data_IF_951058585782
#
_entry.id   IF_951058585782
#
_cell.length_a   1.000
_cell.length_b   1.000
_cell.length_c   1.000
_cell.angle_alpha   90.00
_cell.angle_beta   90.00
_cell.angle_gamma   90.00
#
_symmetry.space_group_name_H-M   'P 1'
#
loop_
_entity.id
_entity.type
_entity.pdbx_description
1 polymer ?
#
# COMPACT_ATOMS: atom_id res chain seq x y z
N UNK A 1 -4.32 -7.75 -4.85
CA UNK A 1 -3.76 -9.73 -5.80
C UNK A 1 -2.41 -9.91 -5.64
N UNK A 2 -0.93 -8.98 -5.36
CA UNK A 2 0.26 -9.24 -5.42
C UNK A 2 0.55 -9.78 -4.16
N UNK A 3 -0.27 -9.40 -3.09
CA UNK A 3 0.12 -9.94 -1.25
C UNK A 3 -0.56 -11.54 -1.36
N UNK A 4 -1.05 -11.85 -2.49
CA UNK A 4 -2.09 -13.25 -2.43
C UNK A 4 -1.64 -13.97 -3.47
N UNK A 5 -0.56 -13.56 -3.67
CA UNK A 5 -0.05 -14.71 -5.02
C UNK A 5 1.40 -15.22 -4.83
N UNK A 6 1.74 -16.08 -3.98
CA UNK A 6 3.10 -17.26 -3.90
C UNK A 6 4.02 -17.14 -4.63
N UNK A 7 5.37 -17.23 -4.95
CA UNK A 7 5.59 -17.49 -5.99
C UNK A 7 5.80 -17.01 -7.58
N UNK A 8 6.79 -17.57 -8.28
CA UNK A 8 6.21 -16.58 -9.99
C UNK A 8 5.00 -17.11 -10.33
N UNK A 9 4.52 -15.80 -10.49
CA UNK A 9 3.25 -15.70 -10.97
C UNK A 9 3.07 -16.27 -12.96
N UNK A 10 3.84 -16.03 -13.15
CA UNK A 10 3.94 -16.49 -15.07
C UNK A 10 3.49 -18.02 -15.31
N UNK A 11 2.36 -17.66 -16.27
CA UNK A 11 1.97 -19.13 -17.04
C UNK A 11 0.38 -19.21 -16.18
N UNK A 12 0.28 -18.71 -14.72
CA UNK A 12 -0.74 -18.63 -13.81
C UNK A 12 -2.35 -17.38 -14.09
N UNK A 13 -1.41 -16.18 -14.78
CA UNK A 13 -2.29 -14.88 -15.15
C UNK A 13 -1.92 -14.28 -16.39
N UNK A 14 -2.51 -13.43 -16.58
CA UNK A 14 -2.09 -12.65 -17.84
C UNK A 14 -0.70 -11.90 -17.88
N UNK A 15 -0.39 -11.82 -18.70
CA UNK A 15 0.88 -10.70 -19.12
C UNK A 15 1.15 -9.27 -17.94
N UNK A 16 -0.17 -8.81 -18.07
CA UNK A 16 -0.38 -7.76 -17.23
C UNK A 16 -0.51 -7.62 -15.88
N UNK A 17 -1.49 -8.73 -15.63
CA UNK A 17 -1.26 -9.17 -14.44
C UNK A 17 -0.29 -9.76 -13.37
N UNK A 18 0.25 -10.64 -14.27
CA UNK A 18 2.16 -10.58 -13.66
C UNK A 18 3.06 -9.50 -13.61
N UNK A 19 3.06 -8.49 -15.03
CA UNK A 19 3.75 -7.82 -14.76
C UNK A 19 3.24 -6.50 -13.23
N UNK A 20 1.87 -6.51 -13.10
CA UNK A 20 1.43 -5.67 -12.05
C UNK A 20 2.14 -6.38 -10.53
N UNK A 21 1.86 -7.74 -10.08
CA UNK A 21 2.17 -8.69 -9.14
C UNK A 21 3.76 -7.81 -9.09
N UNK A 22 5.07 -8.19 -10.25
CA UNK A 22 5.90 -7.68 -10.22
C UNK A 22 6.66 -6.26 -9.49
N UNK A 23 5.54 -6.29 -10.16
CA UNK A 23 5.58 -4.36 -9.86
C UNK A 23 5.30 -3.65 -8.57
N UNK A 24 4.31 -4.53 -8.21
CA UNK A 24 4.15 -4.97 -6.61
C UNK A 24 5.16 -4.87 -6.04
N UNK A 25 5.92 -6.14 -6.14
CA UNK A 25 6.95 -6.54 -5.38
C UNK A 25 7.90 -5.66 -5.15
N UNK A 26 8.45 -4.92 -6.07
CA UNK A 26 9.40 -4.14 -6.77
C UNK A 26 9.64 -2.96 -5.57
N UNK A 27 8.09 -2.21 -5.81
CA UNK A 27 7.56 -0.87 -4.80
C UNK A 27 8.11 -1.77 -3.63
N UNK A 28 7.29 -2.76 -2.99
CA UNK A 28 7.58 -3.32 -1.52
C UNK A 28 9.44 -2.85 -1.22
N UNK A 29 10.08 -3.75 -1.46
CA UNK A 29 11.22 -4.22 -1.93
C UNK A 29 12.07 -2.62 -1.91
N UNK A 30 11.52 -1.72 -2.36
CA UNK A 30 12.77 -0.63 -2.49
C UNK A 30 11.94 0.47 -1.68
N UNK A 31 10.57 0.37 -1.03
CA UNK A 31 10.03 1.23 -0.18
C UNK A 31 10.76 0.80 1.13
N UNK A 32 10.33 -0.65 1.59
CA UNK A 32 11.16 -1.04 2.82
C UNK A 32 12.50 -1.01 3.00
N UNK A 33 13.96 -0.89 2.16
CA UNK A 33 14.99 -0.60 2.03
C UNK A 33 15.35 0.92 1.59
N UNK A 34 14.35 1.75 1.51
CA UNK A 34 14.74 3.30 1.36
C UNK A 34 15.14 3.71 2.27
N UNK A 35 16.23 4.99 2.39
CA UNK A 35 17.13 5.50 3.76
C UNK A 35 15.50 6.68 4.53
N UNK A 36 15.01 6.69 3.46
CA UNK A 36 13.60 7.95 4.63
C UNK A 36 12.68 6.92 5.38
N UNK A 37 12.30 5.85 4.39
CA UNK A 37 11.50 4.66 5.20
C UNK A 37 12.03 4.17 6.71
N UNK A 38 12.98 3.98 6.48
CA UNK A 38 14.07 3.54 7.19
C UNK A 38 14.10 4.77 8.52
N UNK A 39 14.02 5.86 8.18
CA UNK A 39 14.19 6.75 8.95
C UNK A 39 12.30 7.02 9.76
N UNK A 40 11.65 7.01 8.72
CA UNK A 40 10.50 6.98 9.44
C UNK A 40 9.88 5.74 10.54
N UNK A 41 10.58 4.71 10.40
CA UNK A 41 10.59 3.53 11.34
C UNK A 41 11.18 4.08 12.60
N UNK A 42 12.18 4.97 13.13
CA UNK A 42 12.67 5.50 13.94
C UNK A 42 11.80 6.23 14.67
N UNK A 43 10.99 6.74 13.61
CA UNK A 43 10.22 7.92 14.71
C UNK A 43 9.25 7.34 16.05
N UNK A 44 8.80 5.91 15.60
CA UNK A 44 7.81 5.08 16.61
C UNK A 44 8.43 4.53 18.00
N UNK A 45 7.88 4.71 18.53
CA UNK A 45 8.66 4.11 20.18
C UNK A 45 9.47 2.90 20.09
N UNK A 46 10.25 2.49 20.75
CA UNK A 46 10.89 1.24 20.86
C UNK A 46 9.66 -0.31 20.58
N UNK A 47 8.88 0.40 21.70
CA UNK A 47 7.69 -0.80 21.82
C UNK A 47 6.85 -1.08 21.14
N UNK A 48 6.73 -0.22 19.57
CA UNK A 48 5.67 0.01 18.36
C UNK A 48 7.31 -0.38 16.71
N UNK A 49 8.23 -0.21 16.94
CA UNK A 49 9.16 0.02 15.85
C UNK A 49 8.99 -1.64 15.09
N UNK A 50 8.54 -2.35 16.00
CA UNK A 50 8.59 -3.96 15.14
C UNK A 50 7.49 -3.71 13.99
N UNK A 51 6.33 -3.34 14.42
CA UNK A 51 4.98 -2.74 13.67
C UNK A 51 5.14 -1.71 13.01
N UNK A 52 5.94 -1.04 13.00
CA UNK A 52 5.99 0.25 11.98
C UNK A 52 5.83 -0.14 10.87
N UNK A 53 6.75 -0.83 10.17
CA UNK A 53 6.29 -1.14 8.85
C UNK A 53 5.15 -0.75 8.38
N UNK A 54 3.80 -1.67 8.93
CA UNK A 54 2.83 -2.52 8.39
C UNK A 54 1.67 -1.23 8.80
N UNK A 55 2.54 -0.35 10.39
CA UNK A 55 1.87 1.01 10.14
C UNK A 55 2.10 1.86 9.32
N UNK A 56 3.13 2.39 8.76
CA UNK A 56 3.57 3.24 7.49
C UNK A 56 3.37 2.79 6.66
N UNK A 57 2.65 1.53 5.91
CA UNK A 57 2.06 1.01 4.72
C UNK A 57 0.43 2.10 5.01
N UNK A 58 0.03 1.99 6.11
CA UNK A 58 -1.53 2.78 5.89
C UNK A 58 -1.15 4.31 6.09
N UNK A 59 -0.15 4.50 6.70
CA UNK A 59 0.37 5.95 6.84
C UNK A 59 0.44 6.64 5.19
N UNK A 60 1.25 5.80 4.50
CA UNK A 60 1.46 6.40 3.41
C UNK A 60 0.08 6.67 2.33
N UNK A 61 -0.65 5.14 2.45
CA UNK A 61 -1.92 5.42 2.03
C UNK A 61 -3.10 6.76 2.31
N UNK A 62 -2.36 7.03 3.74
CA UNK A 62 -3.11 8.36 3.86
C UNK A 62 -2.46 9.07 3.38
N UNK A 63 -1.66 9.75 3.26
CA UNK A 63 -0.96 11.04 2.82
C UNK A 63 -1.99 10.80 1.57
N UNK A 64 -1.15 9.81 0.64
CA UNK A 64 -1.68 9.66 -0.77
C UNK A 64 -3.34 10.12 -1.21
N UNK A 65 -4.02 9.58 -0.25
CA UNK A 65 -5.94 9.41 0.15
C UNK A 65 -5.59 11.34 0.34
N UNK A 66 -5.82 11.77 1.09
CA UNK A 66 -5.52 13.28 1.82
C UNK A 66 -5.04 13.95 0.67
N UNK A 67 -4.29 13.76 0.51
CA UNK A 67 -3.30 14.73 -0.72
C UNK A 67 -3.66 14.54 -2.19
N UNK A 68 -4.33 14.08 -2.50
CA UNK A 68 -4.90 12.99 -4.15
C UNK A 68 -4.74 14.52 -4.86
N UNK A 69 -5.38 15.16 -4.61
CA UNK A 69 -5.31 16.72 -5.45
C UNK A 69 -4.26 16.90 -6.24
N UNK A 70 -3.33 16.98 -5.28
CA UNK A 70 -1.99 17.74 -5.54
C UNK A 70 -0.98 16.52 -6.19
N UNK A 71 -1.40 15.28 -5.84
CA UNK A 71 -0.32 14.16 -6.49
C UNK A 71 -1.07 13.73 -8.12
N UNK A 72 -1.99 13.68 -8.52
CA UNK A 72 -3.43 13.27 -9.52
C UNK A 72 -4.08 14.52 -9.69
N UNK A 73 -3.61 15.83 -10.38
CA UNK A 73 -4.97 16.58 -10.71
C UNK A 73 -5.79 16.54 -11.33
N UNK A 74 -5.13 15.42 -12.53
CA UNK A 74 -6.10 15.06 -14.05
C UNK A 74 -7.79 14.68 -13.71
N UNK A 75 -7.97 13.79 -12.48
CA UNK A 75 -8.91 13.17 -11.88
C UNK A 75 -9.24 13.02 -10.21
N UNK A 76 -10.06 12.77 -10.07
CA UNK A 76 -10.56 13.14 -8.58
C UNK A 76 -10.05 11.32 -7.84
N UNK A 77 -9.98 11.19 -6.98
CA UNK A 77 -9.74 9.80 -5.67
C UNK A 77 -10.78 9.37 -6.23
N UNK A 78 -12.31 9.35 -6.20
CA UNK A 78 -13.22 8.68 -6.21
C UNK A 78 -13.16 8.31 -7.69
N UNK A 79 -13.75 9.18 -8.64
CA UNK A 79 -12.98 8.72 -10.09
C UNK A 79 -12.55 7.46 -9.91
N UNK A 80 -11.00 7.83 -9.51
CA UNK A 80 -10.17 6.79 -9.42
C UNK A 80 -10.70 5.27 -9.64
N UNK A 81 -11.02 5.43 -7.78
CA UNK A 81 -11.64 4.19 -7.03
C UNK A 81 -12.65 3.82 -7.90
N UNK A 82 -13.59 4.63 -8.32
CA UNK A 82 -14.41 3.97 -9.77
C UNK A 82 -14.23 3.12 -10.70
N UNK A 83 -13.40 3.62 -11.13
CA UNK A 83 -12.65 3.19 -12.66
C UNK A 83 -11.95 2.17 -11.94
N UNK A 84 -10.91 2.22 -11.28
CA UNK A 84 -10.71 0.63 -10.48
C UNK A 84 -11.62 -0.59 -10.20
N UNK A 85 -12.41 -0.20 -9.53
CA UNK A 85 -13.10 -1.03 -9.43
C UNK A 85 -14.18 -1.40 -10.92
N UNK A 86 -14.06 -0.48 -11.70
CA UNK A 86 -15.00 -1.27 -12.80
C UNK A 86 -14.01 -2.56 -13.67
N UNK A 87 -12.73 -2.33 -13.80
CA UNK A 87 -11.76 -3.29 -14.43
C UNK A 87 -11.67 -4.48 -13.17
N UNK A 88 -11.78 -3.97 -11.82
CA UNK A 88 -11.50 -5.24 -11.30
C UNK A 88 -12.28 -6.66 -10.98
N UNK A 89 -13.46 -5.60 -10.57
CA UNK A 89 -14.59 -6.48 -9.75
C UNK A 89 -15.43 -7.72 -11.07
N UNK A 90 -15.31 -7.52 -12.52
CA UNK A 90 -15.57 -8.50 -13.23
C UNK A 90 -15.02 -9.63 -13.22
N UNK A 91 -13.56 -9.72 -13.16
CA UNK A 91 -12.74 -10.09 -13.08
C UNK A 91 -12.15 -11.33 -11.61
N UNK A 92 -12.88 -10.49 -10.55
CA UNK A 92 -13.03 -11.12 -9.59
C UNK A 92 -12.91 -12.91 -9.42
N UNK A 93 -13.71 -13.44 -10.03
CA UNK A 93 -13.94 -15.20 -9.66
C UNK A 93 -12.54 -15.87 -9.90
N UNK A 94 -11.82 -14.89 -10.85
CA UNK A 94 -10.74 -15.75 -11.26
C UNK A 94 -9.36 -15.57 -10.47
N UNK A 95 -9.49 -14.59 -9.44
CA UNK A 95 -8.54 -14.35 -8.68
C UNK A 95 -8.43 -15.38 -7.12
N UNK A 96 -7.22 -15.30 -6.45
CA UNK A 96 -7.22 -15.95 -4.99
C UNK A 96 -8.67 -15.54 -4.16
N UNK A 97 -9.31 -16.74 -3.38
CA UNK A 97 -10.16 -16.35 -2.65
C UNK A 97 -9.90 -15.30 -1.58
N UNK A 98 -8.80 -15.29 -0.71
CA UNK A 98 -8.57 -14.63 0.27
C UNK A 98 -8.84 -12.32 -0.41
N UNK A 99 -8.53 -12.79 -1.94
CA UNK A 99 -8.35 -11.12 -2.52
C UNK A 99 -10.09 -11.26 -2.82
N UNK A 100 -10.84 -12.12 -3.11
CA UNK A 100 -12.45 -12.00 -3.14
C UNK A 100 -13.23 -11.59 -2.02
N UNK A 101 -12.43 -12.48 -0.56
CA UNK A 101 -12.69 -11.76 0.59
C UNK A 101 -13.14 -10.01 0.98
N UNK A 102 -11.23 -9.95 0.42
CA UNK A 102 -10.96 -8.79 0.84
C UNK A 102 -11.90 -7.34 -0.19
N UNK A 103 -12.24 -7.91 -1.43
CA UNK A 103 -13.01 -6.90 -1.86
C UNK A 103 -14.54 -7.06 -1.27
N UNK A 104 -14.67 -8.15 -0.69
CA UNK A 104 -16.25 -8.04 -0.45
C UNK A 104 -16.29 -6.56 0.68
N UNK A 105 -15.39 -6.04 1.35
CA UNK A 105 -15.05 -5.04 2.33
C UNK A 105 -14.76 -3.65 1.59
N UNK A 106 -13.06 -3.95 0.71
CA UNK A 106 -12.63 -2.72 0.44
C UNK A 106 -13.71 -2.04 -0.54
N UNK A 107 -14.44 -2.09 -1.24
CA UNK A 107 -15.44 -1.28 -2.28
C UNK A 107 -16.41 -0.68 -0.88
N UNK A 108 -17.46 -1.39 -0.66
CA UNK A 108 -18.68 -1.00 0.15
C UNK A 108 -18.11 -0.14 1.81
N UNK A 109 -16.89 -0.37 2.35
CA UNK A 109 -16.53 0.64 2.81
C UNK A 109 -15.74 1.35 2.31
N UNK A 110 -15.46 1.92 0.88
CA UNK A 110 -14.73 3.15 0.66
C UNK A 110 -12.87 2.77 0.94
N UNK A 111 -12.34 2.24 1.06
CA UNK A 111 -11.13 1.87 1.98
C UNK A 111 -10.12 2.98 1.24
N UNK A 112 -10.12 3.16 0.25
CA UNK A 112 -9.13 4.01 -0.65
C UNK A 112 -9.42 5.55 -0.10
N UNK A 113 -10.63 5.81 -0.35
CA UNK A 113 -11.22 7.43 -0.36
C UNK A 113 -11.18 7.24 1.23
N UNK A 114 -11.36 6.46 1.96
CA UNK A 114 -11.55 6.87 3.68
C UNK A 114 -10.54 6.82 4.32
N UNK A 115 -9.33 6.04 3.52
CA UNK A 115 -7.70 6.53 4.28
C UNK A 115 -7.88 7.94 4.61
N UNK A 116 -8.41 8.96 3.62
CA UNK A 116 -8.05 9.82 3.82
C UNK A 116 -8.13 10.60 5.55
N UNK A 117 -9.04 9.78 5.99
CA UNK A 117 -9.21 10.09 7.87
C UNK A 117 -8.36 9.47 8.53
N UNK A 118 -7.78 10.19 9.42
CA UNK A 118 -7.02 9.62 10.80
C UNK A 118 -7.37 9.06 11.40
N UNK A 119 -8.86 8.97 11.95
CA UNK A 119 -9.47 8.27 12.74
C UNK A 119 -9.87 6.70 11.66
N UNK A 120 -10.16 6.70 10.61
CA UNK A 120 -10.04 5.46 9.96
C UNK A 120 -8.56 4.57 10.16
N UNK A 121 -7.73 5.71 9.80
CA UNK A 121 -6.65 4.85 9.95
C UNK A 121 -6.55 4.00 11.39
N UNK A 122 -6.47 4.73 12.63
CA UNK A 122 -6.77 4.15 13.74
C UNK A 122 -7.49 2.90 13.81
N UNK A 123 -9.06 3.09 13.05
CA UNK A 123 -9.92 1.91 13.22
C UNK A 123 -8.84 0.60 12.65
N UNK A 124 -8.61 1.10 11.53
CA UNK A 124 -7.60 -0.25 10.49
C UNK A 124 -6.64 -0.87 11.47
N UNK A 125 -5.78 -0.27 12.40
CA UNK A 125 -4.79 -0.71 12.99
C UNK A 125 -5.34 -1.26 14.37
N UNK A 126 -6.84 -1.01 14.94
CA UNK A 126 -7.02 -1.71 15.78
C UNK A 126 -7.97 -3.11 15.52
N UNK A 127 -8.27 -2.86 14.30
CA UNK A 127 -9.03 -4.14 13.55
C UNK A 127 -8.41 -5.25 13.42
N UNK A 128 -6.48 -5.22 13.20
CA UNK A 128 -5.42 -5.58 12.49
C UNK A 128 -4.91 -5.96 14.27
N UNK A 129 -4.93 -5.46 14.94
CA UNK A 129 -4.59 -5.99 16.59
C UNK A 129 -5.14 -6.76 17.16
N UNK A 130 -6.72 -7.05 17.06
CA UNK A 130 -7.81 -7.41 17.23
C UNK A 130 -7.86 -9.09 16.42
N UNK A 131 -7.68 -8.69 15.22
CA UNK A 131 -7.32 -10.49 14.63
C UNK A 131 -6.22 -11.11 14.36
N UNK A 132 -5.00 -10.52 14.78
CA UNK A 132 -3.83 -10.85 14.61
C UNK A 132 -2.89 -10.95 16.31
N UNK A 133 -3.01 -11.57 17.42
CA UNK A 133 -2.89 -11.25 18.73
C UNK A 133 -0.97 -11.10 18.98
N UNK A 134 0.14 -11.45 17.42
CA UNK A 134 1.05 -11.22 17.65
C UNK A 134 1.11 -9.64 17.31
N UNK A 135 0.27 -9.05 16.53
CA UNK A 135 -0.08 -7.56 16.07
C UNK A 135 -0.27 -6.79 16.94
N UNK A 136 -0.77 -7.05 18.13
CA UNK A 136 -1.81 -6.33 19.09
C UNK A 136 -0.88 -4.99 19.58
N UNK A 137 0.33 -5.25 19.06
CA UNK A 137 1.26 -3.67 19.31
C UNK A 137 0.88 -2.26 18.07
N UNK A 138 0.15 -2.96 16.81
CA UNK A 138 -0.90 -2.16 16.01
C UNK A 138 -1.18 -0.82 16.63
N UNK A 139 -2.12 -1.54 17.57
CA UNK A 139 -3.18 -0.72 18.25
C UNK A 139 -2.69 0.66 19.24
N UNK A 140 -1.26 0.66 19.70
CA UNK A 140 -0.29 1.84 20.34
C UNK A 140 0.14 2.47 19.11
N UNK A 141 0.67 1.91 18.09
CA UNK A 141 1.49 2.18 16.90
C UNK A 141 0.61 4.03 16.71
N UNK A 142 -0.90 4.14 16.47
CA UNK A 142 -1.78 4.91 16.02
C UNK A 142 -1.48 6.40 17.00
N UNK A 143 -0.91 6.26 18.07
CA UNK A 143 -0.58 7.29 19.09
C UNK A 143 0.74 8.08 18.28
N UNK A 144 1.40 7.12 17.78
CA UNK A 144 2.93 7.25 17.40
C UNK A 144 2.50 8.48 16.14
N UNK A 145 2.09 7.82 15.34
CA UNK A 145 1.46 8.50 13.71
C UNK A 145 1.11 9.88 14.72
N UNK A 146 0.26 9.89 15.13
CA UNK A 146 -0.35 11.16 16.01
C UNK A 146 0.53 11.86 16.18
N UNK A 147 1.28 11.80 16.93
CA UNK A 147 2.47 12.37 17.45
C UNK A 147 3.70 12.45 16.49
N UNK A 148 3.99 12.06 15.75
CA UNK A 148 5.10 12.59 14.67
C UNK A 148 4.38 13.11 13.18
N UNK A 149 3.10 13.20 12.93
CA UNK A 149 2.31 13.12 11.93
C UNK A 149 2.97 14.13 10.83
N UNK A 150 3.62 15.36 11.51
CA UNK A 150 4.21 16.40 10.48
C UNK A 150 5.43 15.94 9.92
N UNK A 151 6.22 15.19 10.36
CA UNK A 151 7.31 14.46 10.62
C UNK A 151 7.41 13.84 8.94
N UNK A 152 6.32 12.56 9.53
CA UNK A 152 6.17 11.53 8.46
C UNK A 152 5.19 12.00 7.30
N UNK A 153 4.96 13.27 7.71
CA UNK A 153 4.31 13.92 6.15
C UNK A 153 5.24 14.72 5.24
N UNK A 154 5.98 15.11 6.01
CA UNK A 154 7.56 15.66 5.48
C UNK A 154 7.86 14.61 4.68
N UNK A 155 8.42 13.63 5.38
CA UNK A 155 8.72 12.34 4.40
C UNK A 155 8.46 11.91 3.36
N UNK A 156 7.00 11.64 3.42
CA UNK A 156 6.06 11.18 2.42
C UNK A 156 6.12 12.20 1.39
N UNK A 157 6.27 13.31 1.06
CA UNK A 157 6.46 14.68 0.60
C UNK A 157 7.94 14.19 -0.37
N UNK A 158 9.18 13.83 0.71
CA UNK A 158 10.36 13.66 0.09
C UNK A 158 10.48 12.33 -0.73
N UNK A 159 9.45 10.83 -0.28
CA UNK A 159 10.05 9.78 -0.97
C UNK A 159 8.85 9.64 -1.72
N UNK A 160 7.90 10.09 -1.82
CA UNK A 160 6.67 9.08 -2.40
C UNK A 160 6.48 9.79 -4.29
N UNK A 161 7.06 10.93 -4.57
CA UNK A 161 7.72 11.08 -5.77
C UNK A 161 8.58 10.33 -6.78
N UNK A 162 9.68 10.28 -5.35
CA UNK A 162 10.74 8.81 -6.35
C UNK A 162 10.04 7.73 -6.39
N UNK A 163 9.41 7.17 -6.17
CA UNK A 163 8.68 6.15 -6.39
C UNK A 163 7.87 6.44 -7.43
N UNK A 164 6.89 7.45 -7.75
CA UNK A 164 5.94 7.94 -8.78
C UNK A 164 7.52 7.40 -10.17
N UNK A 165 8.32 8.46 -10.11
CA UNK A 165 9.54 8.49 -11.20
C UNK A 165 9.70 6.92 -11.56
N UNK A 166 10.39 6.49 -10.87
CA UNK A 166 10.05 4.65 -10.75
C UNK A 166 9.49 4.48 -11.59
N UNK A 167 8.17 4.53 -11.36
CA UNK A 167 7.54 3.69 -11.68
C UNK A 167 6.81 3.77 -13.45
N UNK A 168 6.93 5.51 -13.43
CA UNK A 168 6.96 6.21 -14.95
C UNK A 168 8.09 5.58 -15.87
N UNK A 169 9.16 5.70 -15.18
CA UNK A 169 10.24 5.35 -15.88
C UNK A 169 10.15 3.66 -16.38
N UNK A 170 9.44 2.88 -15.96
CA UNK A 170 8.84 1.54 -16.21
C UNK A 170 10.18 0.73 -15.19
N UNK A 171 11.31 1.57 -14.54
CA UNK A 171 12.21 1.21 -13.65
C UNK A 171 12.07 -0.41 -12.73
N UNK A 172 10.91 -0.66 -12.65
CA UNK A 172 10.05 -1.72 -11.71
C UNK A 172 10.05 -2.54 -12.63
N UNK A 173 9.23 -2.43 -13.81
CA UNK A 173 9.44 -3.26 -14.95
C UNK A 173 10.40 -3.55 -15.65
N UNK A 174 11.15 -3.72 -15.90
CA UNK A 174 12.37 -3.89 -16.75
C UNK A 174 13.75 -4.82 -16.14
N UNK A 175 13.54 -4.37 -14.32
CA UNK A 175 14.01 -4.75 -13.61
C UNK A 175 13.71 -6.61 -13.83
N UNK A 176 12.45 -7.11 -13.94
CA UNK A 176 11.89 -7.97 -14.05
C UNK A 176 11.88 -8.92 -15.23
N UNK A 177 12.31 -8.03 -16.76
CA UNK A 177 12.39 -8.52 -17.74
C UNK A 177 13.36 -9.32 -18.37
N UNK A 178 14.30 -8.80 -17.68
CA UNK A 178 15.73 -9.60 -17.63
C UNK A 178 15.79 -10.33 -17.10
N UNK A 179 15.29 -11.20 -15.81
CA UNK A 179 15.10 -12.22 -15.20
C UNK A 179 14.48 -13.26 -15.34
N UNK A 180 13.02 -12.99 -16.03
CA UNK A 180 12.08 -13.76 -16.58
C UNK A 180 12.52 -14.54 -17.63
N UNK A 181 13.74 -14.45 -18.51
CA UNK A 181 14.50 -15.08 -19.65
C UNK A 181 15.43 -15.59 -19.71
N UNK A 182 15.72 -16.51 -18.23
CA UNK A 182 16.85 -17.47 -18.23
C UNK A 182 16.61 -18.63 -17.43
#
# INVERSE_FOLDING_TARGET
>A
MADYVRGNPTGHYSPEIVAGIFMHRAVDRTTDSHPLVKQARYLFRPDYRRVAPITLDLIWDHFLSLHWSKIEPSYSLPEFVHFSRHIIEPNLSHTPEKFQELNEYLWPQQWLTRYAEKAYIGKSLNGMARRRPKLSALSGSFDDFLLQYTELEKIFFQFYPLMVDKAREQFFVRDFTIHAAE
#
